data_IF_555088150082
#
_entry.id   IF_555088150082
#
_cell.length_a   1.000
_cell.length_b   1.000
_cell.length_c   1.000
_cell.angle_alpha   90.00
_cell.angle_beta   90.00
_cell.angle_gamma   90.00
#
_symmetry.space_group_name_H-M   'P 1'
#
loop_
_entity.id
_entity.type
_entity.pdbx_description
1 polymer ?
#
# COMPACT_ATOMS: atom_id res chain seq x y z
N UNK A 1 1.76 1.88 -9.21
CA UNK A 1 2.39 0.76 -7.99
C UNK A 1 0.12 0.72 -7.36
N UNK A 2 0.95 0.51 -5.84
CA UNK A 2 -0.79 0.11 -4.75
C UNK A 2 -0.13 0.25 -3.55
N UNK A 3 -0.49 0.56 -2.49
CA UNK A 3 -0.54 0.10 -1.04
C UNK A 3 -0.18 -1.32 -1.00
N UNK A 4 -0.34 -2.23 -2.14
CA UNK A 4 0.14 -3.62 -1.85
C UNK A 4 1.17 -4.04 -2.43
N UNK A 5 2.31 -3.22 -3.04
CA UNK A 5 3.41 -3.11 -3.27
C UNK A 5 4.09 -2.88 -1.66
N UNK A 6 3.88 -2.42 -0.96
CA UNK A 6 4.35 -2.28 -0.09
C UNK A 6 4.37 -3.01 1.87
N UNK A 7 2.72 -4.43 1.60
CA UNK A 7 2.27 -5.04 2.19
C UNK A 7 1.04 -6.10 1.28
N UNK A 8 1.68 -7.26 1.84
CA UNK A 8 0.95 -8.34 1.03
C UNK A 8 -0.38 -8.78 1.50
N UNK A 9 -1.46 -8.73 0.63
CA UNK A 9 -2.50 -9.18 1.13
C UNK A 9 -3.28 -10.64 0.35
N UNK A 10 -3.84 -11.17 1.20
CA UNK A 10 -4.91 -12.51 0.87
C UNK A 10 -4.97 -11.92 -0.24
N UNK A 11 -5.11 -13.39 -1.09
CA UNK A 11 -5.83 -13.11 -2.24
C UNK A 11 -4.97 -12.51 -3.65
N UNK A 12 -4.19 -12.08 -2.81
CA UNK A 12 -3.46 -10.44 -4.03
C UNK A 12 -2.10 -11.27 -4.28
N UNK A 13 -1.56 -12.29 -4.33
CA UNK A 13 -0.19 -12.59 -4.08
C UNK A 13 0.53 -12.35 -5.35
N UNK A 14 0.06 -12.86 -6.62
CA UNK A 14 0.69 -12.32 -7.49
C UNK A 14 0.13 -10.48 -8.18
N UNK A 15 -0.40 -10.05 -7.94
CA UNK A 15 -1.06 -8.89 -8.04
C UNK A 15 -0.15 -8.02 -6.81
N UNK A 16 0.09 -8.35 -5.62
CA UNK A 16 1.13 -7.76 -4.58
C UNK A 16 2.60 -7.64 -5.37
N UNK A 17 2.86 -9.43 -5.35
CA UNK A 17 4.66 -9.40 -5.83
C UNK A 17 4.81 -8.21 -7.37
N UNK A 18 3.78 -8.11 -7.92
CA UNK A 18 4.11 -7.21 -9.15
C UNK A 18 4.44 -6.18 -8.87
N UNK A 19 3.28 -5.49 -7.58
CA UNK A 19 3.37 -3.73 -7.24
C UNK A 19 4.81 -3.80 -6.42
N UNK A 20 5.15 -5.14 -5.54
CA UNK A 20 6.76 -4.75 -4.95
C UNK A 20 7.52 -4.51 -6.32
N UNK A 21 7.71 -5.37 -7.32
CA UNK A 21 8.89 -5.21 -8.15
C UNK A 21 8.59 -3.75 -8.94
N UNK A 22 7.56 -3.05 -9.07
CA UNK A 22 7.55 -1.97 -9.27
C UNK A 22 8.58 -0.95 -8.83
N UNK A 23 8.57 -1.10 -7.34
CA UNK A 23 9.11 -0.27 -6.21
C UNK A 23 10.90 -0.54 -6.76
N UNK A 24 11.15 -1.90 -6.74
CA UNK A 24 12.56 -1.93 -7.11
C UNK A 24 13.18 -1.69 -8.34
N UNK A 25 12.12 -1.59 -9.39
CA UNK A 25 12.43 -1.12 -10.78
C UNK A 25 12.38 0.36 -10.55
N UNK A 26 11.67 1.05 -9.79
CA UNK A 26 12.10 2.74 -9.98
C UNK A 26 13.39 3.58 -9.00
N UNK A 27 13.12 2.36 -8.16
CA UNK A 27 14.41 2.93 -7.02
C UNK A 27 15.56 2.62 -7.90
N UNK A 28 15.85 1.49 -8.89
CA UNK A 28 16.48 1.43 -9.66
C UNK A 28 16.88 2.61 -10.62
N UNK A 29 15.69 2.91 -11.47
CA UNK A 29 15.81 4.11 -12.61
C UNK A 29 15.73 5.39 -11.81
N UNK A 30 15.47 5.46 -10.66
CA UNK A 30 15.51 6.92 -9.99
C UNK A 30 17.42 7.19 -9.98
N UNK A 31 18.09 6.11 -10.14
CA UNK A 31 19.72 6.53 -9.71
C UNK A 31 20.24 6.56 -11.41
N UNK A 32 19.29 5.95 -11.95
CA UNK A 32 19.59 5.97 -13.76
C UNK A 32 19.39 7.27 -14.52
N UNK A 33 18.55 7.64 -13.85
CA UNK A 33 17.65 8.92 -14.51
C UNK A 33 18.28 10.15 -13.83
N UNK A 34 18.84 10.17 -12.84
CA UNK A 34 19.07 11.38 -12.00
C UNK A 34 20.27 12.08 -12.12
N UNK A 35 21.00 11.97 -13.30
CA UNK A 35 22.15 12.71 -13.85
C UNK A 35 21.58 13.62 -14.84
N UNK A 36 20.46 13.32 -15.24
CA UNK A 36 19.50 13.78 -16.50
C UNK A 36 18.73 14.91 -15.68
N UNK A 37 18.96 15.37 -14.46
CA UNK A 37 17.57 16.05 -13.94
C UNK A 37 16.55 15.50 -14.07
N UNK A 38 15.99 14.10 -14.07
CA UNK A 38 15.03 13.49 -14.21
C UNK A 38 14.44 12.75 -12.75
N UNK A 39 13.32 12.91 -12.65
CA UNK A 39 13.00 12.48 -11.04
C UNK A 39 11.93 11.27 -11.81
N UNK A 40 12.09 10.23 -10.73
CA UNK A 40 10.81 9.08 -10.59
C UNK A 40 9.94 9.13 -9.02
N UNK A 41 8.92 9.09 -9.24
CA UNK A 41 7.83 8.95 -8.54
C UNK A 41 6.62 7.41 -8.50
N UNK A 42 6.96 6.86 -7.52
CA UNK A 42 6.14 6.06 -7.48
C UNK A 42 4.46 6.20 -6.29
N UNK A 43 3.73 6.37 -7.31
CA UNK A 43 2.07 6.35 -6.48
C UNK A 43 1.58 5.06 -5.90
N UNK A 44 1.60 5.11 -4.77
CA UNK A 44 0.82 3.84 -3.96
C UNK A 44 -0.20 4.47 -3.54
N UNK A 45 -1.40 4.07 -4.35
CA UNK A 45 -2.49 4.68 -4.05
C UNK A 45 -3.26 3.21 -3.20
N UNK A 46 -4.24 4.03 -2.29
CA UNK A 46 -5.33 2.99 -1.27
C UNK A 46 -6.28 2.61 -2.48
N UNK A 47 -7.61 2.01 -1.78
CA UNK A 47 -8.46 1.39 -2.39
C UNK A 47 -9.51 2.99 -2.62
N UNK A 48 -9.85 2.89 -4.11
CA UNK A 48 -10.11 3.95 -5.08
C UNK A 48 -11.22 4.29 -6.15
N UNK A 49 -12.61 4.79 -6.00
CA UNK A 49 -13.59 4.56 -6.69
C UNK A 49 -13.81 4.71 -7.74
N UNK A 50 -13.75 3.74 -8.23
CA UNK A 50 -13.48 3.75 -9.83
C UNK A 50 -14.22 2.62 -10.24
N UNK A 51 -14.80 2.63 -11.37
CA UNK A 51 -15.28 1.72 -12.37
C UNK A 51 -14.66 -0.15 -12.13
N UNK A 52 -12.80 0.06 -12.41
CA UNK A 52 -12.34 -0.88 -12.33
C UNK A 52 -12.45 -1.28 -10.96
N UNK A 53 -12.46 -0.60 -9.65
CA UNK A 53 -12.56 -1.23 -8.28
C UNK A 53 -13.67 -1.96 -8.09
N UNK A 54 -15.16 -2.04 -8.70
CA UNK A 54 -16.70 -1.94 -8.47
C UNK A 54 -16.47 -3.65 -9.02
N UNK A 55 -15.50 -3.82 -10.44
CA UNK A 55 -15.28 -4.64 -11.05
C UNK A 55 -14.71 -5.80 -10.39
N UNK A 56 -13.66 -5.75 -9.14
CA UNK A 56 -12.29 -5.81 -8.65
C UNK A 56 -13.70 -6.79 -7.51
N UNK A 57 -13.80 -5.69 -6.88
CA UNK A 57 -14.78 -6.72 -5.91
C UNK A 57 -15.88 -7.33 -5.72
N UNK A 58 -16.46 -7.35 -6.98
CA UNK A 58 -17.86 -8.86 -7.54
C UNK A 58 -16.53 -10.20 -7.12
N UNK A 59 -15.80 -10.03 -7.08
CA UNK A 59 -14.73 -11.77 -7.39
C UNK A 59 -13.78 -11.68 -6.13
N UNK A 60 -13.72 -10.48 -5.34
CA UNK A 60 -12.65 -10.02 -4.09
C UNK A 60 -13.39 -11.36 -3.10
N UNK A 61 -12.10 -12.48 -2.11
CA UNK A 61 -12.80 -13.59 -1.36
C UNK A 61 -13.01 -12.19 -0.32
N UNK A 62 -14.17 -12.78 0.91
CA UNK A 62 -14.16 -12.40 2.18
C UNK A 62 -13.20 -11.91 2.75
N UNK A 63 -11.98 -12.45 3.12
CA UNK A 63 -10.72 -12.15 3.35
C UNK A 63 -9.96 -11.27 3.03
N UNK A 64 -10.18 -11.04 1.78
CA UNK A 64 -9.90 -9.84 1.11
C UNK A 64 -10.28 -8.25 1.36
N UNK A 65 -11.93 -8.58 1.13
CA UNK A 65 -12.91 -7.47 1.25
C UNK A 65 -12.98 -7.18 2.75
N UNK A 66 -12.74 -7.92 3.95
CA UNK A 66 -12.73 -7.56 5.41
C UNK A 66 -11.06 -7.08 5.49
N UNK A 67 -9.81 -7.52 4.93
CA UNK A 67 -8.86 -6.48 5.32
C UNK A 67 -8.60 -5.15 4.77
N UNK A 68 -9.37 -5.00 3.12
CA UNK A 68 -9.79 -3.91 2.39
C UNK A 68 -10.69 -2.94 3.31
N UNK A 69 -11.56 -3.45 3.67
CA UNK A 69 -12.53 -2.43 4.29
C UNK A 69 -11.99 -1.53 5.57
N UNK A 70 -10.83 -2.02 6.38
CA UNK A 70 -10.59 -0.30 7.26
C UNK A 70 -9.35 0.34 6.39
N UNK A 71 -9.02 0.44 5.14
CA UNK A 71 -8.10 1.43 4.41
C UNK A 71 -9.75 2.43 3.91
N UNK A 72 -10.81 2.31 3.90
CA UNK A 72 -11.31 3.17 3.48
C UNK A 72 -11.64 3.32 2.21
N UNK A 73 -12.45 4.00 0.72
CA UNK A 73 -12.65 4.15 0.03
C UNK A 73 -12.42 5.67 -0.63
N UNK A 74 -11.45 6.17 -1.26
CA UNK A 74 -11.21 7.75 -1.78
C UNK A 74 -11.41 7.50 -3.02
N UNK A 75 -11.73 9.18 -3.43
CA UNK A 75 -12.28 9.39 -4.81
C UNK A 75 -10.85 9.26 -5.83
N UNK A 76 -11.23 9.19 -7.34
CA UNK A 76 -9.83 9.45 -7.92
C UNK A 76 -9.25 10.89 -7.85
N UNK A 77 -10.22 11.68 -8.22
CA UNK A 77 -9.34 13.06 -8.08
C UNK A 77 -8.53 13.41 -6.88
N UNK A 78 -8.68 12.86 -5.50
CA UNK A 78 -8.07 13.31 -4.52
C UNK A 78 -6.68 12.38 -5.02
N UNK A 79 -6.88 11.15 -5.09
CA UNK A 79 -5.45 10.36 -5.52
C UNK A 79 -4.66 10.95 -6.83
N UNK A 80 -5.43 11.34 -7.58
CA UNK A 80 -4.51 11.95 -9.11
C UNK A 80 -3.98 13.63 -8.73
N UNK A 81 -4.97 14.51 -7.52
CA UNK A 81 -4.25 15.95 -7.24
C UNK A 81 -2.95 15.55 -6.63
N UNK A 82 -3.04 14.51 -5.69
CA UNK A 82 -2.06 14.49 -4.67
C UNK A 82 -0.36 13.43 -5.18
N UNK A 83 -1.05 12.49 -6.23
CA UNK A 83 0.18 12.13 -7.41
C UNK A 83 0.78 13.40 -8.07
N UNK A 84 -0.31 14.46 -8.54
CA UNK A 84 0.42 15.24 -9.31
C UNK A 84 1.39 16.51 -8.16
N UNK A 85 1.16 16.95 -7.74
CA UNK A 85 1.52 17.33 -6.08
C UNK A 85 2.79 16.97 -5.68
N UNK A 86 3.32 15.64 -5.42
CA UNK A 86 3.83 14.83 -5.30
C UNK A 86 5.19 14.47 -6.64
N UNK A 87 4.21 14.57 -7.24
CA UNK A 87 5.42 14.18 -8.71
C UNK A 87 6.21 15.60 -9.26
N UNK A 88 5.59 16.69 -9.10
CA UNK A 88 6.09 18.52 -9.20
C UNK A 88 7.03 18.47 -8.36
N UNK A 89 6.57 18.03 -6.96
CA UNK A 89 7.35 18.08 -5.64
C UNK A 89 8.87 17.38 -5.70
N UNK A 90 8.85 16.58 -6.78
CA UNK A 90 9.98 15.26 -6.85
C UNK A 90 10.48 14.89 -5.39
N UNK A 91 8.89 14.13 -4.73
CA UNK A 91 8.45 13.42 -4.17
C UNK A 91 9.02 11.80 -4.85
N UNK A 92 9.68 10.82 -4.18
CA UNK A 92 9.66 9.82 -4.32
C UNK A 92 8.60 8.73 -4.36
N UNK A 93 8.01 8.60 -2.75
CA UNK A 93 7.00 7.97 -2.82
C UNK A 93 5.54 8.97 -3.11
N UNK A 94 4.57 8.97 -4.03
CA UNK A 94 3.12 9.56 -3.42
C UNK A 94 1.87 8.52 -3.06
N UNK A 95 1.41 9.05 -1.60
CA UNK A 95 0.44 8.35 -1.08
C UNK A 95 -0.66 8.87 -0.46
N UNK A 96 -1.96 8.92 -0.54
CA UNK A 96 -2.86 9.84 0.60
C UNK A 96 -2.78 8.80 1.77
N UNK A 97 -3.22 9.83 3.15
CA UNK A 97 -4.06 9.24 3.94
C UNK A 97 -2.93 8.59 4.99
N UNK A 98 -3.49 8.15 5.99
CA UNK A 98 -2.55 8.04 7.23
C UNK A 98 -2.45 6.54 7.17
N UNK A 99 -2.59 5.32 6.31
CA UNK A 99 -2.16 4.42 6.01
C UNK A 99 -1.21 4.24 5.20
N UNK A 100 -1.10 5.64 4.03
CA UNK A 100 -0.32 6.07 3.16
C UNK A 100 1.56 6.02 4.06
N UNK A 101 1.13 7.03 4.65
CA UNK A 101 2.06 7.18 5.94
C UNK A 101 2.57 6.47 6.64
N UNK A 102 1.97 5.79 7.35
CA UNK A 102 2.37 4.40 7.83
C UNK A 102 3.04 3.32 7.11
N UNK A 103 2.68 3.05 5.70
CA UNK A 103 3.36 2.26 4.96
C UNK A 103 4.70 2.72 4.74
N UNK A 104 4.97 4.15 3.96
CA UNK A 104 6.00 4.51 3.28
C UNK A 104 7.06 4.80 4.61
N UNK A 105 6.37 5.08 5.83
CA UNK A 105 7.48 5.18 7.16
C UNK A 105 8.00 3.43 7.31
N UNK A 106 7.24 2.79 7.70
CA UNK A 106 8.08 1.56 8.54
C UNK A 106 8.21 0.76 6.86
N UNK A 107 8.17 0.84 6.20
CA UNK A 107 8.77 0.49 4.77
C UNK A 107 9.62 1.31 3.68
N UNK A 108 10.15 2.27 4.60
CA UNK A 108 11.03 3.20 4.27
C UNK A 108 12.47 2.37 3.39
N UNK A 109 12.88 1.95 4.49
CA UNK A 109 14.42 0.46 4.12
C UNK A 109 15.67 2.13 3.70
N UNK A 110 15.58 1.56 2.23
CA UNK A 110 16.82 2.22 1.71
C UNK A 110 16.19 3.00 0.20
N UNK A 111 15.07 3.59 0.52
CA UNK A 111 14.13 4.60 -0.61
C UNK A 111 14.63 5.55 -0.79
N UNK A 112 14.67 5.98 -2.21
CA UNK A 112 15.33 7.56 -2.21
C UNK A 112 14.78 8.69 -1.00
N UNK A 113 15.92 9.23 -0.38
CA UNK A 113 15.22 10.75 0.73
C UNK A 113 15.20 11.87 -0.49
N UNK A 114 13.73 12.43 -0.86
CA UNK A 114 13.35 13.18 -1.29
C UNK A 114 12.89 14.28 -0.55
N UNK A 115 12.63 14.43 1.06
CA UNK A 115 12.08 15.00 1.45
C UNK A 115 13.18 14.75 3.05
N UNK A 116 13.10 16.21 3.50
CA UNK A 116 13.47 16.02 4.75
C UNK A 116 12.78 15.94 6.26
N UNK A 117 11.47 16.59 5.66
CA UNK A 117 10.20 16.40 7.06
C UNK A 117 9.80 14.93 7.06
N UNK A 118 10.31 14.21 5.71
CA UNK A 118 9.89 12.44 5.63
C UNK A 118 10.69 11.85 6.28
N UNK A 119 12.09 11.78 6.16
CA UNK A 119 13.29 11.77 6.97
C UNK A 119 13.40 11.61 8.29
N UNK A 120 12.84 12.85 8.81
CA UNK A 120 12.67 13.18 10.07
C UNK A 120 11.42 12.17 10.61
N UNK A 121 10.21 12.68 10.15
CA UNK A 121 8.88 11.29 10.66
C UNK A 121 9.24 10.11 10.31
N UNK A 122 10.23 9.45 9.53
CA UNK A 122 10.78 8.18 9.32
C UNK A 122 11.35 7.97 10.54
N UNK A 123 12.50 8.35 10.84
CA UNK A 123 13.37 8.34 11.62
C UNK A 123 12.61 8.50 13.22
N UNK A 124 12.37 9.26 13.67
CA UNK A 124 11.67 9.28 14.61
C UNK A 124 10.22 8.82 15.11
N UNK A 125 9.05 8.53 13.85
CA UNK A 125 8.48 7.58 14.47
C UNK A 125 8.03 5.91 14.07
N UNK A 126 8.90 5.58 13.44
CA UNK A 126 9.53 4.16 12.41
C UNK A 126 8.93 3.32 13.62
N UNK A 127 9.60 3.05 14.76
CA UNK A 127 9.71 2.35 16.09
C UNK A 127 7.76 2.24 16.57
N UNK A 128 7.41 3.26 16.71
CA UNK A 128 6.34 3.49 17.16
C UNK A 128 4.77 2.62 16.26
N UNK A 129 4.92 3.44 14.96
CA UNK A 129 4.61 2.89 13.72
C UNK A 129 4.31 1.27 13.39
N UNK A 130 5.75 1.24 13.58
CA UNK A 130 6.27 -0.18 13.57
C UNK A 130 5.35 -1.23 14.93
N UNK A 131 5.33 -0.89 15.81
CA UNK A 131 4.22 -1.29 17.00
C UNK A 131 2.96 -1.16 16.06
N UNK A 132 2.22 -0.32 15.83
CA UNK A 132 0.84 -0.22 15.52
C UNK A 132 0.89 -1.27 13.95
N UNK A 133 1.94 -1.85 12.91
CA UNK A 133 1.44 -2.33 12.32
C UNK A 133 1.92 -3.55 12.64
N UNK A 134 2.23 -4.00 13.68
CA UNK A 134 1.58 -5.40 14.27
C UNK A 134 0.52 -5.65 14.67
N UNK A 135 -0.36 -4.86 15.24
CA UNK A 135 -1.20 -4.95 15.57
C UNK A 135 -2.67 -5.19 14.14
N UNK A 136 -2.45 -4.57 13.29
CA UNK A 136 -2.57 -4.33 11.71
C UNK A 136 -2.39 -6.12 11.05
N UNK A 137 -1.21 -6.36 11.28
CA UNK A 137 -0.78 -7.66 11.34
C UNK A 137 -1.55 -8.97 11.44
N UNK A 138 -1.91 -8.46 13.01
CA UNK A 138 -2.81 -9.66 13.97
C UNK A 138 -3.90 -9.72 13.49
N UNK A 139 -4.49 -8.45 13.07
CA UNK A 139 -6.14 -8.02 13.01
C UNK A 139 -6.19 -9.22 11.78
N UNK A 140 -5.24 -8.73 10.65
CA UNK A 140 -5.62 -9.85 9.65
C UNK A 140 -5.43 -11.26 9.54
N UNK A 141 -4.50 -11.90 10.06
CA UNK A 141 -4.41 -12.99 10.44
C UNK A 141 -5.75 -13.33 11.60
N UNK A 142 -6.36 -13.26 12.27
CA UNK A 142 -7.30 -13.03 13.00
C UNK A 142 -8.24 -13.36 12.25
N UNK A 143 -9.03 -12.36 10.96
CA UNK A 143 -9.22 -12.18 9.78
C UNK A 143 -9.71 -13.64 9.25
N UNK A 144 -8.36 -14.06 9.09
CA UNK A 144 -8.22 -14.95 8.01
C UNK A 144 -8.41 -16.40 8.25
N UNK A 145 -8.50 -16.47 9.85
CA UNK A 145 -8.41 -17.69 10.69
C UNK A 145 -10.01 -17.87 10.95
N UNK A 146 -10.64 -16.43 10.93
CA UNK A 146 -11.99 -16.76 11.25
C UNK A 146 -13.12 -17.24 10.05
N UNK A 147 -12.32 -16.31 8.71
CA UNK A 147 -12.95 -17.32 7.93
C UNK A 147 -12.46 -18.63 7.08
N UNK A 148 -11.78 -18.98 7.14
CA UNK A 148 -11.28 -20.22 7.85
C UNK A 148 -12.26 -21.68 8.16
N UNK A 149 -12.21 -20.86 9.85
CA UNK A 149 -13.18 -21.12 10.96
C UNK A 149 -14.27 -21.57 9.71
N UNK A 150 -14.97 -20.82 9.39
CA UNK A 150 -16.63 -20.46 9.13
C UNK A 150 -16.75 -21.51 7.44
N UNK A 151 -15.89 -21.43 6.59
CA UNK A 151 -15.45 -22.19 5.81
C UNK A 151 -15.60 -23.74 6.07
N UNK A 152 -14.95 -23.89 6.73
CA UNK A 152 -14.86 -25.49 7.66
C UNK A 152 -15.76 -25.96 8.03
N UNK A 153 -16.87 -25.31 8.82
CA UNK A 153 -17.98 -25.01 9.60
C UNK A 153 -19.32 -25.25 8.56
N UNK A 154 -19.68 -24.95 7.38
CA UNK A 154 -20.25 -24.76 6.32
C UNK A 154 -19.86 -25.87 5.77
N UNK A 155 -18.92 -26.64 5.17
CA UNK A 155 -18.63 -27.48 4.78
C UNK A 155 -19.20 -29.06 5.92
N UNK A 156 -18.91 -28.89 6.82
CA UNK A 156 -19.94 -29.84 7.82
C UNK A 156 -21.12 -30.51 8.04
N UNK A 157 -21.70 -29.11 7.56
CA UNK A 157 -23.28 -29.17 7.49
C UNK A 157 -24.20 -29.39 6.18
N UNK A 158 -23.04 -29.39 4.90
CA UNK A 158 -23.64 -29.79 3.82
C UNK A 158 -23.03 -31.65 4.33
#
# INVERSE_FOLDING_TARGET
SSQAGMLGIYGLAAYSASKYALRGFAESLDMEVRPYGLRVTVCLPPDTDTPGFEIEEKNKPMETRLISQTSGLLSPEVVASQLLSDAVAGKFFSTVGFEGFMLTTVCAGMSPVTSVVDLISQVTLMGLIRLVSVYYLLSFQSIVKKCMKNKDLAKRSE
#
